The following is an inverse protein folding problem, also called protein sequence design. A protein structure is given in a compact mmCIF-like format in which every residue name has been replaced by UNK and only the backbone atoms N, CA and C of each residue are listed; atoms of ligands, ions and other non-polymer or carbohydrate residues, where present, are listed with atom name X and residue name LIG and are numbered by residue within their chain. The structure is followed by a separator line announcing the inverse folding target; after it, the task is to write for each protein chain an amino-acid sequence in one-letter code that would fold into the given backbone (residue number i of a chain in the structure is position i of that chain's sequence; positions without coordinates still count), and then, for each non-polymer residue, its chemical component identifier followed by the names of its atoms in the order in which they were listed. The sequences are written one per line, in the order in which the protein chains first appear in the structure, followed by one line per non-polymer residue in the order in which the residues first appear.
data_IF_851711008715
#
_entry.id   IF_851711008715
#
_cell.length_a   1.000
_cell.length_b   1.000
_cell.length_c   1.000
_cell.angle_alpha   90.00
_cell.angle_beta   90.00
_cell.angle_gamma   90.00
#
_symmetry.space_group_name_H-M   'P 1'
#
loop_
_entity.id
_entity.type
_entity.pdbx_description
1 polymer ?
#
# COMPACT_ATOMS: atom_id res chain seq x y z
N UNK A 1 -6.92 3.93 6.21
CA UNK A 1 -6.37 3.74 4.94
C UNK A 1 -7.86 4.00 5.13
N UNK A 2 -8.18 4.67 3.42
CA UNK A 2 -9.08 5.00 2.70
C UNK A 2 -9.53 4.75 1.45
N UNK A 3 -9.95 3.86 0.78
CA UNK A 3 -10.41 3.31 -0.87
C UNK A 3 -11.55 4.00 -1.17
N UNK A 4 -11.72 4.85 -2.24
CA UNK A 4 -13.21 5.27 -2.70
C UNK A 4 -12.75 4.59 -3.41
N UNK A 5 -13.85 3.66 -4.22
CA UNK A 5 -14.64 3.10 -5.81
C UNK A 5 -15.42 3.94 -5.88
N UNK A 6 -15.96 3.66 -6.87
CA UNK A 6 -17.32 4.19 -8.06
C UNK A 6 -19.08 3.25 -7.25
N UNK A 7 -19.02 2.27 -7.01
CA UNK A 7 -19.88 1.68 -6.07
C UNK A 7 -19.86 2.04 -4.55
N UNK A 8 -19.01 1.68 -4.02
CA UNK A 8 -18.49 1.43 -2.76
C UNK A 8 -16.98 2.06 -2.30
N UNK A 9 -17.09 2.74 -1.32
CA UNK A 9 -15.89 3.07 -0.46
C UNK A 9 -15.61 2.05 0.88
N UNK A 10 -14.23 1.68 0.81
CA UNK A 10 -13.85 1.37 1.95
C UNK A 10 -13.02 2.03 2.97
N UNK A 11 -12.91 2.09 4.36
CA UNK A 11 -12.95 2.40 5.70
C UNK A 11 -11.77 1.60 6.08
N UNK A 12 -10.63 1.64 6.80
CA UNK A 12 -10.03 0.87 7.74
C UNK A 12 -9.24 2.42 8.62
N UNK A 13 -9.21 1.77 10.10
CA UNK A 13 -8.46 1.92 10.86
C UNK A 13 -8.17 0.41 11.91
N UNK A 14 -6.98 1.17 12.76
CA UNK A 14 -6.17 0.29 13.93
C UNK A 14 -7.41 0.28 15.03
N UNK A 15 -8.61 1.00 15.25
CA UNK A 15 -9.36 0.84 16.32
C UNK A 15 -11.33 0.14 15.71
N UNK A 16 -11.55 0.52 14.74
CA UNK A 16 -12.83 0.44 14.20
C UNK A 16 -12.90 -1.22 13.66
N UNK A 17 -11.77 -1.23 12.41
CA UNK A 17 -11.49 -2.21 11.61
C UNK A 17 -11.29 -1.52 10.50
N UNK A 18 -12.13 -2.72 9.30
CA UNK A 18 -12.63 -2.56 7.99
C UNK A 18 -14.19 -2.28 8.16
N UNK A 19 -14.62 -0.91 7.55
CA UNK A 19 -16.10 -0.51 7.10
C UNK A 19 -16.03 -0.26 5.43
N UNK A 20 -17.38 -0.56 4.88
CA UNK A 20 -17.62 -0.55 4.00
C UNK A 20 -18.75 0.60 3.87
N UNK A 21 -19.30 1.35 2.51
CA UNK A 21 -20.28 2.39 2.48
C UNK A 21 -20.43 2.01 0.94
N UNK A 22 -21.60 1.18 0.53
CA UNK A 22 -21.89 1.50 -0.62
C UNK A 22 -22.76 2.58 -0.88
N UNK A 23 -22.97 3.02 -2.21
CA UNK A 23 -23.73 4.24 -3.07
C UNK A 23 -25.07 3.66 -2.70
N UNK A 24 -25.63 4.68 -2.20
CA UNK A 24 -26.79 5.12 -1.79
C UNK A 24 -27.17 4.95 -0.74
N UNK A 25 -26.56 4.23 0.46
CA UNK A 25 -26.48 3.76 1.49
C UNK A 25 -26.64 4.68 2.39
N UNK A 26 -27.09 5.49 3.35
CA UNK A 26 -26.41 6.26 4.97
C UNK A 26 -25.70 5.61 6.01
N UNK A 27 -25.43 4.85 5.87
CA UNK A 27 -24.55 4.29 7.00
C UNK A 27 -23.40 3.16 6.40
N UNK A 28 -22.44 2.99 7.10
CA UNK A 28 -21.46 2.25 7.18
C UNK A 28 -21.84 0.97 8.09
N UNK A 29 -21.22 -0.17 7.51
CA UNK A 29 -21.28 -1.57 7.27
C UNK A 29 -19.80 -2.38 8.18
N UNK A 30 -19.60 -2.55 9.32
CA UNK A 30 -18.07 -3.47 9.75
C UNK A 30 -18.38 -4.17 8.92
N UNK A 31 -16.99 -5.04 8.40
CA UNK A 31 -16.31 -6.14 7.89
C UNK A 31 -15.89 -6.72 8.73
N UNK A 32 -16.60 -8.31 8.63
CA UNK A 32 -15.42 -9.31 9.80
C UNK A 32 -14.42 -9.92 8.67
N UNK A 33 -13.20 -9.44 9.73
CA UNK A 33 -11.83 -9.72 8.86
C UNK A 33 -10.96 -10.26 9.96
N UNK A 34 -10.25 -11.47 9.69
CA UNK A 34 -9.65 -12.18 10.20
C UNK A 34 -8.19 -11.46 10.74
N UNK A 35 -8.04 -11.44 12.02
CA UNK A 35 -6.63 -10.84 12.54
C UNK A 35 -5.66 -12.42 12.14
N UNK A 36 -4.49 -11.45 11.56
CA UNK A 36 -3.60 -12.22 10.95
C UNK A 36 -2.40 -11.67 12.05
N UNK A 37 -1.43 -12.49 12.02
CA UNK A 37 0.11 -11.85 12.08
C UNK A 37 0.91 -11.31 10.86
N UNK A 38 1.00 -10.13 10.38
CA UNK A 38 1.86 -10.10 9.47
C UNK A 38 3.51 -10.31 9.27
N UNK A 39 3.61 -10.19 10.19
CA UNK A 39 5.50 -10.70 10.18
C UNK A 39 5.84 -11.56 10.33
N UNK A 40 4.86 -12.57 11.32
CA UNK A 40 5.24 -14.01 10.95
C UNK A 40 4.71 -14.56 9.11
N UNK A 41 3.27 -14.31 8.72
CA UNK A 41 3.07 -14.22 7.16
C UNK A 41 4.52 -13.73 6.20
N UNK A 42 4.78 -12.37 6.54
CA UNK A 42 6.12 -12.17 5.96
C UNK A 42 7.36 -13.20 6.00
N UNK A 43 7.43 -13.55 7.44
CA UNK A 43 8.80 -14.33 7.13
C UNK A 43 8.53 -16.13 6.78
N UNK A 44 7.01 -16.44 6.77
CA UNK A 44 7.03 -17.50 5.91
C UNK A 44 7.47 -17.70 4.29
N UNK A 45 6.85 -16.68 4.06
CA UNK A 45 6.54 -16.06 2.46
C UNK A 45 8.32 -15.88 1.93
N UNK A 46 8.95 -15.21 2.77
CA UNK A 46 10.42 -15.25 2.82
C UNK A 46 11.06 -16.53 2.80
N UNK A 47 10.61 -17.67 3.42
CA UNK A 47 11.62 -19.03 3.79
C UNK A 47 11.13 -19.56 2.62
N UNK A 48 10.08 -19.45 2.12
CA UNK A 48 8.83 -20.74 0.77
C UNK A 48 10.33 -19.62 -0.15
N UNK A 49 10.31 -18.45 -0.73
CA UNK A 49 11.01 -17.70 -1.89
C UNK A 49 12.44 -17.94 -1.71
N UNK A 50 13.16 -18.38 -0.42
CA UNK A 50 14.47 -18.58 -0.66
C UNK A 50 14.68 -20.14 -0.71
N UNK A 51 13.63 -20.84 -0.61
CA UNK A 51 13.62 -22.20 -1.16
C UNK A 51 13.16 -22.79 -2.40
N UNK A 52 13.05 -21.79 -3.52
CA UNK A 52 12.88 -21.76 -4.92
C UNK A 52 11.28 -21.86 -5.20
N UNK A 53 10.88 -21.66 -4.02
CA UNK A 53 8.94 -22.24 -3.82
C UNK A 53 8.51 -21.25 -4.57
N UNK A 54 8.26 -20.14 -4.09
CA UNK A 54 7.47 -18.84 -4.57
C UNK A 54 8.28 -17.53 -5.42
N UNK A 55 7.72 -16.79 -5.91
CA UNK A 55 8.19 -15.17 -5.92
C UNK A 55 7.75 -14.45 -4.50
N UNK A 56 8.45 -13.48 -4.37
CA UNK A 56 7.96 -12.74 -3.43
C UNK A 56 7.09 -11.51 -3.99
N UNK A 57 5.58 -11.53 -2.98
CA UNK A 57 4.86 -10.25 -3.64
C UNK A 57 5.40 -8.68 -3.70
N UNK A 58 6.51 -8.49 -2.48
CA UNK A 58 7.34 -7.21 -2.41
C UNK A 58 8.70 -7.43 -2.39
N UNK A 59 9.54 -7.48 -3.95
CA UNK A 59 10.65 -7.68 -4.50
C UNK A 59 11.07 -6.48 -4.37
N UNK A 60 12.80 -6.31 -4.30
CA UNK A 60 13.55 -4.99 -4.62
C UNK A 60 13.02 -4.14 -5.55
N UNK A 61 12.56 -4.49 -6.35
CA UNK A 61 12.32 -3.36 -7.53
C UNK A 61 10.84 -2.99 -7.03
N UNK A 62 10.07 -3.32 -6.64
CA UNK A 62 9.17 -2.88 -5.50
C UNK A 62 8.76 -1.99 -4.66
N UNK A 63 9.89 -2.43 -4.13
CA UNK A 63 10.85 -1.44 -2.77
C UNK A 63 11.02 -0.40 -3.28
N UNK A 64 12.41 -0.48 -4.52
CA UNK A 64 12.77 0.98 -5.11
C UNK A 64 11.61 2.01 -5.38
N UNK A 65 10.54 1.29 -6.15
CA UNK A 65 9.43 2.23 -6.64
C UNK A 65 8.89 2.79 -5.72
N UNK A 66 8.71 2.33 -4.85
CA UNK A 66 7.93 2.99 -3.27
C UNK A 66 8.81 4.44 -2.72
N UNK A 67 10.08 3.61 -2.64
CA UNK A 67 11.10 4.81 -2.38
C UNK A 67 11.58 6.23 -2.79
N UNK A 68 11.35 5.87 -4.49
CA UNK A 68 11.41 6.89 -5.68
C UNK A 68 9.50 7.43 -5.45
N UNK A 69 8.75 7.36 -4.68
CA UNK A 69 7.48 8.38 -4.67
C UNK A 69 7.40 9.08 -3.10
N UNK A 70 8.51 8.69 -2.04
CA UNK A 70 8.84 9.31 -0.85
C UNK A 70 9.83 10.31 -1.41
N UNK A 71 10.94 10.01 -2.41
CA UNK A 71 11.91 11.36 -2.57
C UNK A 71 10.88 12.29 -3.72
N UNK A 72 10.35 11.69 -4.36
CA UNK A 72 9.26 12.56 -4.96
C UNK A 72 8.68 13.90 -4.28
N UNK A 73 7.83 13.18 -3.56
CA UNK A 73 7.13 14.35 -2.18
C UNK A 73 7.84 15.31 -1.72
N UNK A 74 9.55 14.77 -1.11
CA UNK A 74 10.59 15.47 -0.74
C UNK A 74 10.97 16.48 -0.80
N UNK A 75 10.97 16.08 -2.85
CA UNK A 75 11.71 16.88 -3.90
C UNK A 75 10.20 17.95 -4.23
N UNK A 76 9.25 17.80 -4.35
CA UNK A 76 8.06 18.39 -4.70
C UNK A 76 7.91 19.40 -3.33
N UNK A 77 8.01 19.17 -1.66
CA UNK A 77 8.33 19.99 -1.11
C UNK A 77 9.33 21.07 -1.68
N UNK A 78 10.44 20.95 -1.34
CA UNK A 78 11.58 21.41 -1.76
C UNK A 78 11.53 22.41 -2.76
N UNK A 79 10.93 22.43 -4.13
CA UNK A 79 10.78 22.96 -5.30
C UNK A 79 9.72 23.90 -5.52
N UNK A 80 8.42 23.53 -4.93
CA UNK A 80 7.13 24.31 -4.60
C UNK A 80 6.88 24.10 -6.15
N UNK A 81 7.11 22.36 -6.62
CA UNK A 81 6.51 22.10 -7.86
C UNK A 81 6.14 20.87 -8.24
N UNK A 82 5.11 20.78 -8.84
CA UNK A 82 5.16 18.95 -9.25
C UNK A 82 5.91 18.27 -9.88
N UNK A 83 6.45 16.98 -9.26
CA UNK A 83 7.54 16.43 -9.64
C UNK A 83 7.20 14.97 -9.81
N UNK A 84 7.65 14.23 -11.11
CA UNK A 84 6.95 13.12 -11.39
C UNK A 84 7.72 12.21 -10.42
N UNK A 85 7.36 10.77 -10.98
CA UNK A 85 8.04 9.33 -10.53
C UNK A 85 9.41 9.05 -11.10
N UNK A 86 8.69 9.21 -12.59
CA UNK A 86 9.55 8.63 -13.48
C UNK A 86 10.95 9.65 -13.29
N UNK A 87 11.19 11.21 -12.80
CA UNK A 87 11.77 11.72 -12.48
C UNK A 87 13.27 11.44 -12.19
N UNK A 88 12.51 11.00 -10.89
CA UNK A 88 13.42 10.39 -9.64
C UNK A 88 13.87 9.10 -10.18
N UNK A 89 13.24 8.19 -10.65
CA UNK A 89 13.91 6.87 -11.27
C UNK A 89 14.73 7.02 -12.10
N UNK A 90 14.63 7.93 -13.00
CA UNK A 90 15.63 8.69 -14.12
C UNK A 90 17.16 8.89 -13.25
N UNK A 91 16.99 9.38 -12.33
CA UNK A 91 17.91 10.41 -11.42
C UNK A 91 18.47 8.86 -10.90
N UNK A 92 19.62 8.36 -11.63
CA UNK A 92 20.23 7.63 -10.97
C UNK A 92 21.47 8.04 -9.96
N UNK A 93 21.02 8.25 -8.50
CA UNK A 93 21.61 8.59 -7.57
C UNK A 93 21.68 7.69 -6.53
#
# INVERSE_FOLDING_TARGET
MNVYGKKMSAYYNLFDGLRCLNQGDANQTSVAVQKNDAIAEQLIEWADAVSGGVEPEVGGESAMTSLAVVKAGIKSVAEGRHVTVAEVLASND
#
